data_IF_398951100612
#
_entry.id   IF_398951100612
#
_cell.length_a   1.000
_cell.length_b   1.000
_cell.length_c   1.000
_cell.angle_alpha   90.00
_cell.angle_beta   90.00
_cell.angle_gamma   90.00
#
_symmetry.space_group_name_H-M   'P 1'
#
loop_
_entity.id
_entity.type
_entity.pdbx_description
1 polymer ?
#
# COMPACT_ATOMS: atom_id res chain seq x y z
N UNK A 1 23.86 -3.64 -2.11
CA UNK A 1 22.58 -4.46 -2.19
C UNK A 1 21.54 -3.69 -2.77
N UNK A 2 20.64 -2.64 -2.36
CA UNK A 2 19.28 -2.45 -2.16
C UNK A 2 19.61 -1.11 -3.84
N UNK A 3 21.55 -0.37 -3.81
CA UNK A 3 21.44 -0.29 -4.99
C UNK A 3 21.67 -1.40 -6.18
N UNK A 4 22.49 -2.01 -6.37
CA UNK A 4 22.13 -2.82 -7.55
C UNK A 4 21.10 -3.50 -7.72
N UNK A 5 20.14 -3.86 -7.23
CA UNK A 5 18.03 -3.79 -7.34
C UNK A 5 18.18 -2.60 -7.96
N UNK A 6 18.16 -1.48 -7.86
CA UNK A 6 17.63 -0.09 -7.98
C UNK A 6 18.20 -0.22 -9.84
N UNK A 7 19.18 -0.89 -9.92
CA UNK A 7 19.63 -0.11 -11.36
C UNK A 7 19.07 -1.61 -12.04
N UNK A 8 18.92 -2.99 -11.61
CA UNK A 8 18.29 -3.75 -12.19
C UNK A 8 16.31 -3.45 -12.42
N UNK A 9 15.77 -2.66 -11.30
CA UNK A 9 14.67 -1.97 -11.38
C UNK A 9 14.51 -0.97 -12.75
N UNK A 10 15.58 -0.20 -12.69
CA UNK A 10 15.59 0.88 -13.41
C UNK A 10 15.43 0.14 -14.61
N UNK A 11 16.00 -0.96 -15.08
CA UNK A 11 15.97 -1.83 -16.59
C UNK A 11 14.76 -2.13 -17.13
N UNK A 12 14.26 -3.57 -15.44
CA UNK A 12 12.43 -3.41 -15.35
C UNK A 12 11.70 -2.44 -16.11
N UNK A 13 11.97 -1.11 -15.40
CA UNK A 13 10.77 -0.11 -15.36
C UNK A 13 10.43 0.30 -17.43
N UNK A 14 12.06 0.48 -17.61
CA UNK A 14 11.75 0.48 -19.61
C UNK A 14 11.14 -0.83 -20.00
N UNK A 15 11.00 -2.21 -19.59
CA UNK A 15 10.25 -3.07 -20.40
C UNK A 15 9.10 -3.14 -20.27
N UNK A 16 8.20 -3.69 -21.37
CA UNK A 16 7.03 -3.28 -22.00
C UNK A 16 6.12 -4.43 -20.92
N UNK A 17 6.34 -4.65 -20.25
CA UNK A 17 6.16 -5.67 -18.67
C UNK A 17 5.82 -4.47 -17.67
N UNK A 18 6.97 -4.15 -17.68
CA UNK A 18 6.51 -2.69 -16.41
C UNK A 18 5.56 -1.36 -16.90
N UNK A 19 5.73 -1.59 -18.30
CA UNK A 19 4.87 -0.67 -18.44
C UNK A 19 3.42 -0.49 -17.95
N UNK A 20 3.16 -1.61 -19.11
CA UNK A 20 1.51 -2.39 -18.51
C UNK A 20 1.33 -2.29 -17.36
N UNK A 21 1.82 -2.97 -16.29
CA UNK A 21 2.10 -2.62 -15.22
C UNK A 21 1.67 -1.53 -14.80
N UNK A 22 2.47 -0.85 -14.92
CA UNK A 22 2.70 1.11 -14.76
C UNK A 22 1.38 1.88 -15.27
N UNK A 23 1.19 1.50 -16.53
CA UNK A 23 -0.09 1.63 -17.22
C UNK A 23 -1.50 1.69 -16.12
N UNK A 24 -1.70 0.33 -15.78
CA UNK A 24 -2.58 -0.25 -14.57
C UNK A 24 -2.91 0.76 -13.41
N UNK A 25 -1.16 0.43 -12.88
CA UNK A 25 -0.88 1.42 -11.73
C UNK A 25 -1.40 3.00 -11.84
N UNK A 26 -1.15 3.60 -12.43
CA UNK A 26 -1.47 4.83 -12.87
C UNK A 26 -2.90 5.36 -12.95
N UNK A 27 -3.83 4.72 -13.50
CA UNK A 27 -5.36 4.51 -13.82
C UNK A 27 -6.25 4.03 -12.23
N UNK A 28 -5.29 2.90 -11.67
CA UNK A 28 -6.20 2.68 -10.20
C UNK A 28 -5.43 3.94 -9.73
N UNK A 29 -4.57 4.64 -9.29
CA UNK A 29 -4.40 6.27 -8.82
C UNK A 29 -5.43 7.19 -9.26
N UNK A 30 -5.17 7.21 -10.22
CA UNK A 30 -5.96 8.55 -10.91
C UNK A 30 -7.44 8.16 -10.31
N UNK A 31 -8.07 6.73 -10.75
CA UNK A 31 -9.49 6.38 -9.54
C UNK A 31 -9.61 7.17 -8.39
N UNK A 32 -8.69 6.21 -7.75
CA UNK A 32 -8.82 6.53 -6.47
C UNK A 32 -8.61 7.64 -5.61
N UNK A 33 -8.04 8.55 -6.37
CA UNK A 33 -7.79 10.29 -5.89
C UNK A 33 -9.22 11.01 -6.49
N UNK A 34 -9.71 10.17 -7.68
CA UNK A 34 -11.14 10.97 -7.66
C UNK A 34 -12.10 10.84 -7.16
N UNK A 35 -12.04 9.41 -6.36
CA UNK A 35 -12.55 9.05 -5.51
C UNK A 35 -12.58 9.74 -3.86
N UNK A 36 -11.32 9.14 -3.37
CA UNK A 36 -11.06 9.48 -2.02
C UNK A 36 -9.89 10.80 -1.81
N UNK A 37 -9.73 11.58 -2.89
CA UNK A 37 -9.01 12.39 -2.84
C UNK A 37 -9.88 13.73 -1.75
N UNK A 38 -8.98 14.30 -1.59
CA UNK A 38 -9.30 15.70 0.04
C UNK A 38 -10.56 16.69 -0.92
N UNK A 39 -10.18 17.40 -1.69
CA UNK A 39 -11.87 17.72 -2.50
C UNK A 39 -13.15 17.07 -2.65
N UNK A 40 -12.84 15.60 -2.44
CA UNK A 40 -13.44 14.78 -3.28
C UNK A 40 -14.88 13.55 -2.60
N UNK A 41 -13.68 13.48 -1.43
CA UNK A 41 -14.20 12.33 -0.42
C UNK A 41 -15.36 12.16 -0.03
N UNK A 42 -16.10 13.74 0.37
CA UNK A 42 -17.45 14.28 0.68
C UNK A 42 -18.21 14.12 0.14
N UNK A 43 -17.94 13.58 -1.47
CA UNK A 43 -19.19 13.39 -2.50
C UNK A 43 -19.14 11.92 -2.87
N UNK A 44 -18.26 11.26 -2.39
CA UNK A 44 -18.37 9.88 -2.31
C UNK A 44 -19.46 8.97 -2.48
N UNK A 45 -19.89 8.21 -3.23
CA UNK A 45 -21.14 7.44 -3.81
C UNK A 45 -21.29 6.07 -3.48
N UNK A 46 -21.91 5.15 -3.28
CA UNK A 46 -22.36 4.11 -2.86
C UNK A 46 -21.65 2.92 -4.26
N UNK A 47 -21.89 3.07 -5.38
CA UNK A 47 -21.68 2.95 -6.86
C UNK A 47 -19.60 3.31 -6.62
N UNK A 48 -19.04 4.54 -6.35
CA UNK A 48 -17.41 4.18 -6.49
C UNK A 48 -16.84 3.58 -5.17
N UNK A 49 -17.25 3.01 -3.91
CA UNK A 49 -17.18 2.41 -3.29
C UNK A 49 -16.68 0.94 -4.15
N UNK A 50 -18.07 0.12 -4.99
CA UNK A 50 -17.50 -1.09 -5.63
C UNK A 50 -16.66 -0.98 -6.62
N UNK A 51 -16.55 -0.10 -7.55
CA UNK A 51 -15.57 0.11 -8.27
C UNK A 51 -14.02 0.13 -8.00
N UNK A 52 -14.04 0.83 -6.39
CA UNK A 52 -12.60 1.12 -6.23
C UNK A 52 -12.04 -0.21 -5.41
N UNK A 53 -13.27 -1.02 -4.62
CA UNK A 53 -12.96 -2.26 -4.11
C UNK A 53 -12.84 -3.78 -5.78
N UNK A 54 -13.36 -3.21 -6.47
CA UNK A 54 -13.27 -4.04 -7.56
C UNK A 54 -11.77 -4.23 -8.07
N UNK A 55 -11.13 -3.01 -7.79
CA UNK A 55 -9.47 -2.74 -8.67
C UNK A 55 -8.65 -3.49 -7.47
N UNK A 56 -9.33 -3.33 -5.79
CA UNK A 56 -7.90 -4.09 -4.94
C UNK A 56 -7.38 -5.64 -5.30
N UNK A 57 -6.10 -5.78 -4.87
CA UNK A 57 -5.73 -6.82 -4.70
C UNK A 57 -5.55 -8.08 -3.67
N UNK A 58 -6.65 -7.80 -3.03
CA UNK A 58 -6.75 -8.65 -1.88
C UNK A 58 -8.29 -9.41 -2.30
N UNK A 59 -7.89 -10.83 -2.48
CA UNK A 59 -8.73 -11.57 -3.12
C UNK A 59 -10.14 -11.99 -1.88
N UNK A 60 -11.28 -11.75 -2.39
CA UNK A 60 -12.83 -12.39 -1.39
C UNK A 60 -13.43 -10.86 -0.84
N UNK A 61 -12.70 -10.16 -1.56
CA UNK A 61 -12.98 -8.28 -0.63
C UNK A 61 -14.42 -7.63 -1.11
N UNK A 62 -14.92 -8.10 -2.23
CA UNK A 62 -16.44 -7.54 -2.69
C UNK A 62 -17.38 -8.63 -1.51
N UNK A 63 -17.38 -10.04 -1.30
CA UNK A 63 -18.26 -10.15 -0.16
C UNK A 63 -17.75 -9.55 1.20
N UNK A 64 -16.64 -9.35 1.66
CA UNK A 64 -16.53 -8.58 3.18
C UNK A 64 -17.13 -7.19 2.80
N UNK A 65 -16.98 -6.60 1.89
CA UNK A 65 -17.15 -5.38 1.72
C UNK A 65 -19.22 -5.22 1.55
N UNK A 66 -19.86 -6.21 1.30
CA UNK A 66 -21.24 -5.96 1.54
C UNK A 66 -21.38 -6.29 2.72
N UNK A 67 -20.98 -7.33 3.08
CA UNK A 67 -21.01 -7.39 4.83
C UNK A 67 -20.75 -6.31 5.82
N UNK A 68 -19.54 -5.86 5.56
CA UNK A 68 -18.99 -4.16 6.01
C UNK A 68 -20.32 -3.23 6.19
N UNK A 69 -20.49 -3.32 4.94
CA UNK A 69 -21.71 -2.07 4.22
C UNK A 69 -22.36 -2.40 5.08
N UNK A 70 -23.31 -3.52 5.05
CA UNK A 70 -24.79 -3.80 5.77
C UNK A 70 -24.87 -4.18 7.20
N UNK A 71 -23.60 -3.90 7.95
CA UNK A 71 -23.44 -3.68 9.56
C UNK A 71 -23.20 -2.67 10.06
N UNK A 72 -22.16 -1.75 9.12
CA UNK A 72 -21.91 0.03 9.25
C UNK A 72 -22.89 1.31 9.03
N UNK A 73 -23.33 0.33 7.66
CA UNK A 73 -23.42 1.64 6.65
C UNK A 73 -22.57 2.40 5.52
N UNK A 74 -23.08 2.63 4.75
CA UNK A 74 -22.21 3.39 3.86
C UNK A 74 -21.60 4.74 4.24
N UNK A 75 -22.05 5.39 4.99
CA UNK A 75 -22.09 6.78 5.21
C UNK A 75 -20.54 6.60 6.43
N UNK A 76 -21.01 5.71 7.25
CA UNK A 76 -20.04 5.61 8.44
C UNK A 76 -18.63 4.73 7.58
N UNK A 77 -18.66 4.07 6.70
CA UNK A 77 -17.52 3.38 6.30
C UNK A 77 -16.55 4.61 5.56
N UNK A 78 -17.23 5.20 5.14
CA UNK A 78 -16.94 6.37 4.41
C UNK A 78 -16.00 7.20 5.30
N UNK A 79 -16.81 7.77 6.52
CA UNK A 79 -16.51 9.08 7.66
C UNK A 79 -15.26 7.85 7.90
N UNK A 80 -14.71 6.37 8.18
CA UNK A 80 -13.51 5.88 9.24
C UNK A 80 -12.54 6.06 7.79
N UNK A 81 -12.95 5.72 6.63
CA UNK A 81 -11.75 6.04 5.97
C UNK A 81 -10.96 7.30 5.47
N UNK A 82 -12.36 8.22 5.42
CA UNK A 82 -12.07 10.08 5.63
C UNK A 82 -10.99 10.17 6.79
N UNK A 83 -11.50 9.36 8.15
CA UNK A 83 -10.95 9.76 9.13
C UNK A 83 -9.55 9.42 9.49
N UNK A 84 -9.27 7.98 8.51
CA UNK A 84 -8.19 7.35 8.51
C UNK A 84 -6.99 8.29 7.21
N UNK A 85 -7.95 8.98 5.92
CA UNK A 85 -6.82 9.56 5.57
C UNK A 85 -6.35 11.23 5.59
N UNK A 86 -7.63 11.78 6.48
CA UNK A 86 -7.69 13.45 6.86
C UNK A 86 -7.33 14.08 7.86
N UNK A 87 -7.87 12.35 9.00
CA UNK A 87 -7.59 13.42 10.55
C UNK A 87 -6.77 13.60 10.83
N UNK A 88 -6.81 14.08 11.95
CA UNK A 88 -5.53 15.33 12.48
C UNK A 88 -4.85 14.48 13.52
N UNK A 89 -5.32 13.38 14.32
CA UNK A 89 -4.43 12.41 14.93
C UNK A 89 -3.08 12.03 14.43
N UNK A 90 -2.29 11.77 15.08
CA UNK A 90 -1.39 10.29 14.49
C UNK A 90 -1.69 9.71 13.77
N UNK A 91 -0.82 9.25 13.04
CA UNK A 91 -1.22 8.18 11.64
C UNK A 91 -1.46 6.88 12.46
N UNK A 92 -0.67 6.45 13.83
CA UNK A 92 -0.44 5.27 14.45
C UNK A 92 -2.09 5.20 15.05
N UNK A 93 -2.87 6.41 15.86
CA UNK A 93 -3.75 6.29 16.06
C UNK A 93 -5.03 6.10 15.11
N UNK A 94 -4.91 7.33 13.91
CA UNK A 94 -5.86 6.47 13.17
C UNK A 94 -6.19 5.05 12.29
N UNK A 95 -4.91 4.82 12.32
CA UNK A 95 -4.49 3.73 11.74
C UNK A 95 -5.55 2.17 12.77
N UNK A 96 -5.00 2.23 14.07
CA UNK A 96 -5.67 1.21 15.10
C UNK A 96 -6.98 1.70 15.20
N UNK A 97 -7.54 2.75 15.11
CA UNK A 97 -9.04 3.54 15.35
C UNK A 97 -10.12 3.20 14.41
N UNK A 98 -9.50 3.17 12.86
CA UNK A 98 -9.80 2.61 11.61
C UNK A 98 -10.34 0.64 12.05
N UNK A 99 -9.82 0.06 12.42
CA UNK A 99 -9.54 -1.42 12.81
C UNK A 99 -10.38 -1.91 14.05
N UNK A 100 -10.10 -0.82 15.23
CA UNK A 100 -11.26 -1.31 16.25
C UNK A 100 -12.99 -0.87 15.81
N UNK A 101 -13.14 0.00 14.66
CA UNK A 101 -14.63 0.44 14.05
C UNK A 101 -14.77 -0.80 13.18
N UNK A 102 -13.51 -0.93 12.26
CA UNK A 102 -14.35 -2.09 10.95
C UNK A 102 -13.31 -3.18 11.36
N UNK A 103 -13.52 -4.09 12.58
CA UNK A 103 -12.26 -5.03 12.25
C UNK A 103 -12.30 -6.35 11.25
N UNK A 104 -13.36 -5.97 10.56
CA UNK A 104 -13.87 -7.36 9.02
C UNK A 104 -13.12 -6.63 8.22
N UNK A 105 -12.69 -5.82 8.14
CA UNK A 105 -11.98 -5.05 6.96
C UNK A 105 -10.61 -5.54 6.74
N UNK A 106 -10.14 -6.11 6.18
CA UNK A 106 -8.20 -6.72 5.67
C UNK A 106 -7.59 -5.12 6.24
N UNK A 107 -6.13 -5.45 6.28
CA UNK A 107 -5.37 -4.50 6.58
C UNK A 107 -5.31 -4.00 5.25
N UNK A 108 -4.83 -4.95 4.51
CA UNK A 108 -4.09 -4.68 3.23
C UNK A 108 -4.97 -3.53 2.50
N UNK A 109 -6.12 -3.79 2.38
CA UNK A 109 -7.45 -2.97 1.49
C UNK A 109 -7.23 -1.96 1.86
N UNK A 110 -7.55 -1.40 3.10
CA UNK A 110 -7.30 0.38 3.48
C UNK A 110 -5.83 0.95 3.40
N UNK A 111 -4.59 0.11 3.17
CA UNK A 111 -3.34 0.36 2.51
C UNK A 111 -3.13 0.60 1.32
N UNK A 112 -4.17 -0.66 0.32
CA UNK A 112 -4.38 -0.19 -1.01
C UNK A 112 -5.05 1.28 -1.28
N UNK A 113 -5.93 1.00 -0.61
CA UNK A 113 -7.23 2.77 -0.80
C UNK A 113 -6.25 3.68 -0.61
N UNK A 114 -5.87 3.78 0.74
CA UNK A 114 -4.70 5.17 1.26
C UNK A 114 -3.59 5.32 -0.03
N UNK A 115 -2.54 4.26 -0.06
CA UNK A 115 -1.37 4.59 -0.93
C UNK A 115 -1.96 4.46 -2.35
N UNK A 116 -3.56 4.39 -2.97
CA UNK A 116 -4.05 4.88 -4.35
C UNK A 116 -4.14 6.50 -4.18
N UNK A 117 -4.98 6.68 -3.31
CA UNK A 117 -5.74 7.79 -3.33
C UNK A 117 -4.82 9.11 -2.81
N UNK A 118 -3.69 8.58 -1.79
CA UNK A 118 -2.50 9.89 -1.35
C UNK A 118 -1.08 8.52 -1.78
N UNK A 119 -0.87 8.62 -2.96
CA UNK A 119 0.43 8.09 -3.47
C UNK A 119 1.97 8.36 -2.44
N UNK A 120 1.76 9.97 -1.82
CA UNK A 120 2.91 10.24 -1.17
C UNK A 120 3.07 9.94 0.66
N UNK A 121 2.25 9.70 0.58
CA UNK A 121 1.63 9.59 2.50
C UNK A 121 1.35 8.49 2.94
N UNK A 122 0.91 7.15 2.47
CA UNK A 122 0.20 6.31 2.58
C UNK A 122 1.27 4.88 1.97
N UNK A 123 1.57 3.76 2.55
CA UNK A 123 2.55 2.90 2.00
C UNK A 123 1.56 1.56 1.65
N UNK A 124 2.06 0.81 0.65
CA UNK A 124 1.14 -0.90 1.20
C UNK A 124 2.32 -1.91 1.78
N UNK A 125 2.65 -2.12 2.94
CA UNK A 125 2.83 -2.99 3.77
C UNK A 125 2.46 -4.92 3.31
N UNK A 126 2.17 -5.55 2.69
CA UNK A 126 2.23 -6.58 2.02
C UNK A 126 3.18 -7.63 1.75
N UNK A 127 3.15 -8.59 2.14
CA UNK A 127 4.15 -10.22 1.90
C UNK A 127 5.72 -10.00 1.38
N UNK A 128 5.02 -9.18 -0.13
CA UNK A 128 6.35 -8.93 -0.88
C UNK A 128 7.55 -7.55 -0.77
N UNK A 129 6.75 -6.17 0.25
CA UNK A 129 6.69 -5.43 0.97
C UNK A 129 7.67 -6.43 1.94
N UNK A 130 7.59 -7.31 2.93
CA UNK A 130 8.27 -7.61 4.56
C UNK A 130 9.49 -8.49 3.86
N UNK A 131 9.09 -9.44 2.64
CA UNK A 131 10.38 -10.40 2.60
C UNK A 131 10.74 -9.38 1.83
N UNK A 132 11.19 -8.09 1.01
CA UNK A 132 11.90 -7.18 0.09
C UNK A 132 12.67 -6.84 1.17
N UNK A 133 12.39 -6.14 1.92
CA UNK A 133 12.98 -5.19 3.68
C UNK A 133 13.92 -6.56 4.00
N UNK A 134 12.86 -7.48 4.26
CA UNK A 134 14.43 -8.50 4.84
C UNK A 134 15.55 -8.77 4.03
N UNK A 135 15.43 -9.30 2.53
CA UNK A 135 16.02 -9.57 1.58
C UNK A 135 17.24 -8.35 1.70
N UNK A 136 16.73 -7.25 1.54
CA UNK A 136 17.87 -5.90 1.70
C UNK A 136 18.54 -5.74 3.10
N UNK A 137 18.60 -6.14 3.89
CA UNK A 137 18.92 -6.15 5.16
C UNK A 137 18.56 -5.36 6.32
N UNK A 138 17.22 -4.50 5.81
CA UNK A 138 16.92 -3.74 6.24
C UNK A 138 15.58 -3.96 7.53
N UNK A 139 15.66 -4.95 7.97
CA UNK A 139 14.82 -6.05 9.26
C UNK A 139 14.55 -5.24 10.48
N UNK A 140 15.71 -4.50 11.00
CA UNK A 140 16.04 -3.99 11.92
C UNK A 140 16.03 -2.60 11.78
N UNK A 141 15.68 -2.18 10.59
CA UNK A 141 16.55 -0.97 10.78
C UNK A 141 14.78 0.27 11.19
N UNK A 142 14.82 1.52 11.54
CA UNK A 142 13.05 2.34 12.06
C UNK A 142 12.68 1.56 12.97
N UNK A 143 12.85 0.98 14.10
CA UNK A 143 12.00 0.19 15.03
C UNK A 143 11.12 -0.96 14.82
N UNK A 144 11.25 -1.19 13.17
CA UNK A 144 10.70 -2.58 13.20
C UNK A 144 11.26 -3.53 13.84
N UNK A 145 10.19 -4.36 14.40
CA UNK A 145 10.53 -5.81 15.35
C UNK A 145 9.77 -6.86 14.52
N UNK A 146 9.33 -7.59 15.44
CA UNK A 146 9.10 -9.25 15.25
C UNK A 146 7.26 -8.99 14.19
N UNK A 147 6.75 -8.06 15.44
CA UNK A 147 5.28 -7.88 14.94
C UNK A 147 5.23 -7.23 13.69
N UNK A 148 6.05 -6.27 13.23
CA UNK A 148 5.83 -5.94 12.23
C UNK A 148 5.67 -6.63 10.70
N UNK A 149 6.41 -7.89 11.50
CA UNK A 149 6.51 -8.41 10.30
C UNK A 149 4.99 -9.49 10.20
N UNK A 150 4.41 -9.44 10.76
CA UNK A 150 2.55 -10.31 11.16
C UNK A 150 2.01 -10.11 10.04
N UNK A 151 0.51 -10.98 9.81
CA UNK A 151 -0.49 -10.72 8.70
C UNK A 151 -0.97 -9.24 9.35
N UNK A 152 -1.50 -9.31 10.86
CA UNK A 152 -1.86 -8.18 11.28
C UNK A 152 -1.14 -7.42 12.09
N UNK A 153 -1.01 -6.25 12.13
CA UNK A 153 0.48 -5.06 12.59
C UNK A 153 -0.99 -4.14 13.74
N UNK A 154 0.23 -3.22 14.33
CA UNK A 154 -0.33 -1.94 15.24
C UNK A 154 -0.06 -1.08 14.28
N UNK A 155 -0.97 -0.21 14.35
CA UNK A 155 -0.53 1.44 13.75
C UNK A 155 0.65 1.90 13.89
N UNK A 156 1.59 1.78 15.03
CA UNK A 156 2.77 1.76 15.28
C UNK A 156 3.81 1.28 14.53
N UNK A 157 3.62 -0.31 14.12
CA UNK A 157 4.11 -1.04 13.53
C UNK A 157 4.00 -0.46 11.65
N UNK A 158 2.73 0.22 11.70
CA UNK A 158 2.50 0.51 10.27
C UNK A 158 3.63 1.48 10.18
N UNK A 159 3.70 2.63 10.64
CA UNK A 159 4.62 4.25 10.93
C UNK A 159 5.88 3.37 10.54
N UNK A 160 6.52 2.38 11.71
CA UNK A 160 7.65 1.84 11.11
C UNK A 160 8.28 1.33 9.91
N UNK A 161 6.80 0.29 9.46
CA UNK A 161 7.12 -0.07 7.66
C UNK A 161 7.33 1.17 6.83
N UNK A 162 6.29 2.23 7.08
CA UNK A 162 6.34 3.31 6.17
C UNK A 162 7.91 4.25 6.21
N UNK A 163 8.41 4.43 7.47
CA UNK A 163 9.66 4.75 7.48
C UNK A 163 10.41 4.12 6.61
N UNK A 164 10.78 2.70 6.66
CA UNK A 164 11.48 1.33 5.92
C UNK A 164 11.04 1.85 4.57
N UNK A 165 10.05 2.18 4.49
CA UNK A 165 9.70 1.73 2.49
C UNK A 165 10.06 3.40 2.11
N UNK A 166 10.12 4.35 3.09
CA UNK A 166 10.32 5.77 2.69
C UNK A 166 11.93 5.56 2.16
N UNK A 167 12.81 5.07 3.51
CA UNK A 167 14.10 5.03 3.06
C UNK A 167 14.40 4.30 1.78
N UNK A 168 14.12 3.21 0.84
CA UNK A 168 13.85 2.53 0.21
C UNK A 168 13.37 3.48 -1.15
N UNK A 169 12.55 4.97 -0.68
CA UNK A 169 11.32 5.66 -1.86
C UNK A 169 12.61 6.67 -2.46
N UNK A 170 13.66 6.98 -1.14
CA UNK A 170 14.59 8.01 -1.26
C UNK A 170 15.49 7.52 -2.13
N UNK A 171 15.69 6.45 -2.02
CA UNK A 171 17.22 5.82 -2.77
C UNK A 171 16.90 5.36 -3.89
N UNK A 172 15.83 4.85 -4.37
CA UNK A 172 15.00 5.14 -5.71
C UNK A 172 14.76 6.50 -6.33
N UNK A 173 14.33 7.42 -6.08
CA UNK A 173 14.48 8.60 -6.15
C UNK A 173 15.61 8.89 -6.88
N UNK A 174 16.41 8.99 -5.79
CA UNK A 174 18.09 9.26 -6.18
C UNK A 174 18.87 8.52 -7.34
N UNK A 175 18.43 7.25 -8.04
CA UNK A 175 18.67 6.70 -8.77
C UNK A 175 17.89 7.01 -10.19
N UNK A 176 16.47 6.97 -10.00
CA UNK A 176 15.65 7.41 -11.17
C UNK A 176 15.48 9.07 -11.58
N UNK A 177 16.45 9.94 -10.66
CA UNK A 177 15.91 11.42 -11.03
C UNK A 177 15.06 11.88 -11.11
N UNK A 178 13.95 11.07 -10.00
CA UNK A 178 12.36 11.58 -10.50
C UNK A 178 12.36 11.43 -8.80
N UNK A 179 10.94 12.00 -8.63
CA UNK A 179 10.03 11.36 -7.86
C UNK A 179 9.32 10.88 -7.75
N UNK A 180 9.78 9.77 -6.98
CA UNK A 180 9.37 8.54 -6.35
C UNK A 180 8.37 8.57 -5.19
N UNK A 181 7.30 8.28 -5.58
CA UNK A 181 5.58 7.61 -4.98
C UNK A 181 6.04 6.37 -4.08
N UNK A 182 5.08 6.07 -3.09
CA UNK A 182 4.89 4.57 -2.71
C UNK A 182 3.89 3.72 -3.63
N UNK A 183 3.25 4.10 -4.76
CA UNK A 183 3.02 3.23 -5.60
C UNK A 183 4.30 2.55 -6.26
N UNK A 184 4.97 3.39 -6.98
CA UNK A 184 6.36 3.25 -7.26
C UNK A 184 6.87 2.11 -6.88
N UNK A 185 7.13 2.51 -4.93
CA UNK A 185 8.01 1.53 -3.77
C UNK A 185 7.08 0.39 -4.04
N UNK A 186 5.53 0.01 -4.40
CA UNK A 186 5.11 -1.16 -4.30
C UNK A 186 5.37 -1.95 -5.66
N UNK A 187 5.29 -1.25 -6.79
CA UNK A 187 6.37 -1.86 -8.09
C UNK A 187 7.65 -2.42 -7.78
N UNK A 188 8.51 -1.65 -7.22
CA UNK A 188 9.95 -1.96 -6.53
C UNK A 188 9.84 -3.32 -5.94
N UNK A 189 8.72 -2.96 -4.57
CA UNK A 189 9.03 -4.26 -3.95
C UNK A 189 7.74 -5.90 -4.39
N UNK A 190 7.48 -5.75 -5.39
CA UNK A 190 7.08 -6.76 -6.26
C UNK A 190 8.15 -7.24 -7.43
N UNK A 191 8.82 -6.29 -7.93
CA UNK A 191 9.77 -6.57 -8.80
C UNK A 191 10.79 -7.63 -7.92
N UNK A 192 11.38 -6.72 -6.80
CA UNK A 192 12.33 -7.76 -5.88
C UNK A 192 11.98 -9.03 -5.60
N UNK A 193 10.66 -9.09 -5.02
CA UNK A 193 9.82 -10.23 -4.94
C UNK A 193 9.84 -11.08 -5.89
N UNK A 194 9.59 -11.27 -7.20
CA UNK A 194 9.20 -12.05 -8.09
C UNK A 194 10.70 -12.56 -9.03
N UNK A 195 11.44 -11.58 -8.54
CA UNK A 195 13.17 -11.35 -9.48
C UNK A 195 14.03 -12.43 -8.63
N UNK A 196 13.38 -11.94 -7.42
CA UNK A 196 15.18 -12.42 -6.47
C UNK A 196 14.56 -13.26 -4.64
N UNK A 197 13.51 -13.10 -4.35
CA UNK A 197 13.12 -14.11 -3.32
C UNK A 197 12.04 -14.83 -3.66
N UNK A 198 10.92 -15.01 -4.92
CA UNK A 198 10.85 -16.26 -4.98
C UNK A 198 11.69 -17.63 -6.18
N UNK A 199 12.39 -16.74 -6.71
CA UNK A 199 13.25 -17.78 -7.37
C UNK A 199 14.41 -18.23 -6.70
N UNK A 200 14.45 -17.76 -5.53
CA UNK A 200 15.39 -18.60 -4.67
C UNK A 200 14.91 -19.87 -3.75
N UNK A 201 13.18 -19.74 -3.55
CA UNK A 201 12.59 -21.17 -3.31
C UNK A 201 12.38 -22.03 -4.28
N UNK A 202 12.48 -21.85 -5.58
CA UNK A 202 11.82 -22.72 -6.79
C UNK A 202 13.24 -23.31 -6.66
N UNK A 203 14.31 -22.92 -6.78
CA UNK A 203 15.70 -23.40 -7.23
C UNK A 203 16.29 -24.25 -5.69
N UNK A 204 15.18 -24.98 -4.59
CA UNK A 204 16.14 -26.00 -3.53
C UNK A 204 15.40 -27.06 -4.00
#
# INVERSE_FOLDING_TARGET
>A
MIELLADDFVNYYRSEEAKQVSTFLDEKKKFFTMVFGEESIDSVKPEHLNDVFGMLSTAGWRQILEAVLNKYGFESVVEHVKYFLYGSEPLEIRFDTFFERLPEVPQLALMEVATFAQPKNFCIWDDAAKKTIIYIGHSRMHGLSETSFQETISGLDYVWARFALNHVRQILSAYVSRKIDYVDVHLFTRFVYDRFVLKKFVNV
#
